data_IF_304446641245
#
_entry.id   IF_304446641245
#
_cell.length_a   1.000
_cell.length_b   1.000
_cell.length_c   1.000
_cell.angle_alpha   90.00
_cell.angle_beta   90.00
_cell.angle_gamma   90.00
#
_symmetry.space_group_name_H-M   'P 1'
#
loop_
_entity.id
_entity.type
_entity.pdbx_description
1 polymer ?
#
# COMPACT_ATOMS: atom_id res chain seq x y z
N UNK A 1 15.15 -44.99 -32.28
CA UNK A 1 15.62 -43.65 -32.67
C UNK A 1 14.58 -42.84 -32.45
N UNK A 2 13.26 -43.05 -32.45
CA UNK A 2 11.91 -42.76 -32.20
C UNK A 2 11.41 -42.36 -30.92
N UNK A 3 12.00 -43.14 -30.01
CA UNK A 3 11.19 -43.47 -28.87
C UNK A 3 12.56 -42.16 -27.86
N UNK A 4 13.62 -41.98 -28.21
CA UNK A 4 14.43 -40.84 -27.78
C UNK A 4 14.02 -39.02 -28.33
N UNK A 5 13.60 -38.84 -29.39
CA UNK A 5 13.07 -38.13 -30.37
C UNK A 5 11.63 -37.63 -29.83
N UNK A 6 10.81 -38.39 -29.21
CA UNK A 6 9.39 -38.10 -28.72
C UNK A 6 9.60 -37.53 -27.20
N UNK A 7 10.63 -38.41 -26.41
CA UNK A 7 11.41 -38.13 -24.84
C UNK A 7 11.57 -36.46 -24.66
N UNK A 8 12.32 -36.20 -26.03
CA UNK A 8 13.32 -34.63 -26.06
C UNK A 8 12.01 -33.67 -26.40
N UNK A 9 11.10 -33.87 -27.12
CA UNK A 9 9.53 -32.77 -27.28
C UNK A 9 8.82 -32.92 -26.50
N UNK A 10 8.63 -34.09 -25.77
CA UNK A 10 7.89 -33.82 -24.32
C UNK A 10 9.00 -32.80 -22.93
N UNK A 11 10.08 -33.28 -23.01
CA UNK A 11 10.99 -32.80 -21.80
C UNK A 11 10.74 -31.06 -22.62
N UNK A 12 11.01 -30.68 -23.60
CA UNK A 12 11.22 -29.47 -24.54
C UNK A 12 10.09 -28.68 -23.97
N UNK A 13 8.72 -29.28 -24.59
CA UNK A 13 7.67 -28.50 -23.68
C UNK A 13 7.11 -28.42 -22.13
N UNK A 14 8.12 -28.94 -21.69
CA UNK A 14 7.71 -28.87 -20.06
C UNK A 14 8.41 -27.71 -19.76
N UNK A 15 9.94 -27.66 -20.10
CA UNK A 15 10.67 -26.64 -19.78
C UNK A 15 10.02 -25.56 -20.48
N UNK A 16 9.33 -25.40 -21.54
CA UNK A 16 8.44 -24.16 -22.43
C UNK A 16 7.91 -23.87 -21.34
N UNK A 17 6.62 -24.79 -20.86
CA UNK A 17 5.64 -24.27 -19.89
C UNK A 17 6.01 -24.16 -18.17
N UNK A 18 7.13 -24.24 -17.69
CA UNK A 18 7.64 -23.99 -16.63
C UNK A 18 8.45 -22.94 -16.92
N UNK A 19 9.24 -21.95 -18.14
CA UNK A 19 9.44 -20.69 -18.36
C UNK A 19 8.48 -19.59 -18.49
N UNK A 20 7.58 -20.25 -19.10
CA UNK A 20 6.44 -19.36 -19.18
C UNK A 20 5.66 -19.20 -17.58
N UNK A 21 4.70 -19.86 -17.08
CA UNK A 21 5.03 -20.20 -15.32
C UNK A 21 5.84 -19.06 -14.88
N UNK A 22 6.89 -19.25 -15.15
CA UNK A 22 8.22 -18.43 -14.31
C UNK A 22 7.95 -17.08 -14.26
N UNK A 23 7.74 -16.94 -15.73
CA UNK A 23 7.63 -15.51 -16.68
C UNK A 23 6.53 -14.61 -15.98
N UNK A 24 5.10 -15.78 -15.69
CA UNK A 24 4.17 -14.99 -15.68
C UNK A 24 4.34 -15.04 -13.71
N UNK A 25 4.23 -15.64 -12.68
CA UNK A 25 5.09 -15.16 -11.40
C UNK A 25 6.13 -14.08 -11.55
N UNK A 26 6.71 -13.76 -11.90
CA UNK A 26 7.36 -12.86 -12.05
C UNK A 26 7.03 -11.62 -12.73
N UNK A 27 5.85 -11.63 -13.49
CA UNK A 27 4.76 -10.21 -14.06
C UNK A 27 4.27 -9.82 -12.96
N UNK A 28 3.57 -10.83 -12.75
CA UNK A 28 2.49 -10.88 -10.97
C UNK A 28 2.57 -10.05 -10.25
N UNK A 29 3.93 -10.75 -9.96
CA UNK A 29 4.60 -10.39 -8.45
C UNK A 29 6.11 -9.74 -8.48
N UNK A 30 5.87 -8.76 -9.36
CA UNK A 30 7.08 -7.90 -9.52
C UNK A 30 8.21 -7.20 -8.48
N UNK A 31 7.64 -7.47 -7.52
CA UNK A 31 8.41 -7.17 -6.07
C UNK A 31 9.19 -8.65 -5.46
N UNK A 32 8.80 -9.75 -6.15
CA UNK A 32 9.23 -10.78 -5.40
C UNK A 32 10.37 -10.98 -5.36
N UNK A 33 11.64 -10.39 -6.31
CA UNK A 33 12.97 -10.55 -6.01
C UNK A 33 13.36 -9.56 -5.33
N UNK A 34 12.76 -8.39 -4.77
CA UNK A 34 13.11 -6.98 -4.30
C UNK A 34 13.60 -7.50 -2.48
N UNK A 35 14.40 -6.81 -2.16
CA UNK A 35 14.72 -7.15 -0.68
C UNK A 35 13.92 -6.01 -0.25
N UNK A 36 13.31 -6.73 0.77
CA UNK A 36 11.78 -5.52 1.46
C UNK A 36 11.62 -5.91 2.96
N UNK A 37 12.90 -5.39 3.49
CA UNK A 37 13.25 -5.10 5.08
C UNK A 37 11.95 -3.82 5.70
N UNK A 38 11.06 -4.57 6.31
CA UNK A 38 10.42 -3.98 7.50
C UNK A 38 11.41 -2.64 7.80
N UNK A 39 10.94 -1.43 7.91
CA UNK A 39 11.97 0.08 8.41
C UNK A 39 11.02 0.98 9.11
N UNK A 40 9.35 0.04 10.39
CA UNK A 40 8.74 1.10 10.99
C UNK A 40 9.07 0.71 12.66
N UNK A 41 9.11 1.37 13.00
CA UNK A 41 9.07 1.40 14.50
C UNK A 41 8.59 -0.26 14.55
N UNK A 42 9.03 -0.48 15.98
CA UNK A 42 8.81 -1.60 16.69
C UNK A 42 7.68 -1.84 17.28
N UNK A 43 7.03 -3.49 17.59
CA UNK A 43 6.22 -3.26 17.96
C UNK A 43 5.58 -2.87 19.54
N UNK A 44 6.57 -2.71 20.20
CA UNK A 44 6.59 -1.50 21.92
C UNK A 44 6.25 -0.46 21.69
N UNK A 45 7.33 0.37 20.79
CA UNK A 45 7.54 1.75 20.40
C UNK A 45 6.34 2.26 19.79
N UNK A 46 5.69 1.37 19.07
CA UNK A 46 4.50 1.64 18.01
C UNK A 46 3.54 1.72 19.13
N UNK A 47 3.18 0.69 20.44
CA UNK A 47 2.12 0.80 21.05
C UNK A 47 1.94 1.34 21.86
N UNK A 48 3.33 2.12 22.07
CA UNK A 48 3.48 2.98 23.22
C UNK A 48 3.37 4.69 22.18
N UNK A 49 3.58 4.62 21.50
CA UNK A 49 2.84 6.22 20.75
C UNK A 49 1.20 5.93 20.41
N UNK A 50 0.51 5.04 19.86
CA UNK A 50 -0.62 4.78 19.94
C UNK A 50 -1.42 5.46 20.77
N UNK A 51 -1.42 4.59 22.48
CA UNK A 51 -1.82 4.71 23.38
C UNK A 51 -1.24 6.32 23.66
N UNK A 52 -0.26 6.86 23.51
CA UNK A 52 -0.43 8.32 23.90
C UNK A 52 -1.05 9.05 23.02
N UNK A 53 -1.31 9.10 21.66
CA UNK A 53 -1.88 9.61 20.30
C UNK A 53 -3.33 9.33 21.28
N UNK A 54 -3.30 8.03 21.32
CA UNK A 54 -5.41 7.57 21.95
C UNK A 54 -6.08 9.01 23.34
N UNK A 55 -5.02 8.79 23.85
CA UNK A 55 -5.28 9.70 25.29
C UNK A 55 -4.97 11.24 24.12
N UNK A 56 -4.60 11.43 23.78
CA UNK A 56 -4.55 13.03 23.15
C UNK A 56 -6.48 13.62 22.87
N UNK A 57 -6.36 14.93 23.37
CA UNK A 57 -7.56 15.03 22.88
C UNK A 57 -7.52 16.25 21.53
N UNK A 58 -8.37 16.56 21.16
CA UNK A 58 -8.36 17.21 19.39
C UNK A 58 -7.35 16.83 19.18
N UNK A 59 -7.01 15.59 18.32
CA UNK A 59 -6.22 15.08 17.45
C UNK A 59 -6.57 15.62 16.83
N UNK A 60 -5.99 15.54 15.24
CA UNK A 60 -5.84 15.63 14.01
C UNK A 60 -5.65 14.63 13.16
N UNK A 61 -6.83 14.44 12.30
CA UNK A 61 -6.71 12.76 11.30
C UNK A 61 -6.63 14.05 10.08
N UNK A 62 -5.48 12.47 9.19
CA UNK A 62 -5.06 13.09 7.67
C UNK A 62 -5.92 11.59 6.80
N UNK A 63 -6.57 11.71 6.27
CA UNK A 63 -7.17 10.43 4.83
C UNK A 63 -6.37 10.58 3.64
N UNK A 64 -4.97 10.27 3.54
CA UNK A 64 -4.20 10.69 2.35
C UNK A 64 -4.48 9.74 1.75
N UNK A 65 -5.10 9.51 0.76
CA UNK A 65 -5.42 8.30 -0.85
C UNK A 65 -4.89 8.05 -1.99
N UNK A 66 -4.53 7.33 -2.60
CA UNK A 66 -4.43 6.94 -4.06
C UNK A 66 -5.40 6.24 -4.80
N UNK A 67 -6.08 6.76 -5.72
CA UNK A 67 -7.20 6.04 -6.07
C UNK A 67 -7.00 5.99 -7.73
N UNK A 68 -7.03 5.01 -8.60
CA UNK A 68 -6.70 4.86 -10.23
C UNK A 68 -8.54 4.94 -10.56
N UNK A 69 -9.35 4.20 -9.98
CA UNK A 69 -10.64 4.01 -10.75
C UNK A 69 -12.00 4.17 -9.70
N UNK A 70 -11.04 4.87 -8.80
CA UNK A 70 -12.32 5.65 -7.45
C UNK A 70 -12.92 4.61 -6.49
N UNK A 71 -12.37 2.67 -6.56
CA UNK A 71 -12.73 2.87 -5.89
C UNK A 71 -12.09 2.57 -3.77
N UNK A 72 -10.80 3.13 -3.77
CA UNK A 72 -10.17 3.70 -2.86
C UNK A 72 -10.78 4.82 -2.50
N UNK A 73 -10.99 5.94 -3.48
CA UNK A 73 -11.53 7.17 -3.12
C UNK A 73 -12.48 6.98 -2.28
N UNK A 74 -14.06 6.03 -2.83
CA UNK A 74 -15.07 6.15 -1.86
C UNK A 74 -14.99 5.55 -0.59
N UNK A 75 -13.78 4.58 -0.55
CA UNK A 75 -13.39 4.01 0.92
C UNK A 75 -12.72 5.17 1.68
N UNK A 76 -12.19 6.09 1.25
CA UNK A 76 -11.21 7.42 1.75
C UNK A 76 -12.18 8.22 2.16
N UNK A 77 -13.28 8.62 1.27
CA UNK A 77 -14.67 9.68 1.66
C UNK A 77 -15.42 9.18 2.98
N UNK A 78 -15.85 7.98 2.78
CA UNK A 78 -16.82 7.00 3.73
C UNK A 78 -15.75 7.23 4.98
N UNK A 79 -14.69 7.05 5.01
CA UNK A 79 -14.06 7.37 6.65
C UNK A 79 -13.58 8.75 6.91
N UNK A 80 -13.16 9.79 5.72
CA UNK A 80 -13.03 10.83 6.33
C UNK A 80 -14.56 11.64 6.31
N UNK A 81 -15.81 11.17 6.11
CA UNK A 81 -17.17 11.55 6.45
C UNK A 81 -17.39 10.61 7.69
N UNK A 82 -16.90 9.84 8.36
CA UNK A 82 -17.05 9.12 9.48
C UNK A 82 -16.12 9.92 11.01
N UNK A 83 -15.23 10.23 10.75
CA UNK A 83 -13.96 10.60 11.42
C UNK A 83 -13.98 12.13 11.57
N UNK A 84 -14.40 12.89 10.34
CA UNK A 84 -14.20 14.38 10.21
C UNK A 84 -13.13 14.52 9.55
N UNK A 85 -12.38 13.42 9.68
CA UNK A 85 -10.73 13.69 9.06
C UNK A 85 -10.29 14.60 7.78
N UNK A 86 -9.34 15.75 7.27
CA UNK A 86 -9.21 16.18 6.13
C UNK A 86 -8.76 14.87 5.35
N UNK A 87 -9.12 15.42 3.99
CA UNK A 87 -8.82 14.56 3.00
C UNK A 87 -8.28 14.83 1.59
N UNK A 88 -7.33 13.80 1.45
CA UNK A 88 -6.03 14.39 0.51
C UNK A 88 -5.64 12.98 -0.57
N UNK A 89 -5.87 13.99 -1.74
CA UNK A 89 -5.46 12.79 -2.75
C UNK A 89 -4.42 12.86 -3.27
N UNK A 90 -3.56 11.72 -3.19
CA UNK A 90 -1.99 10.97 -3.93
C UNK A 90 -2.49 11.00 -5.08
N UNK A 91 -1.78 12.24 -5.62
CA UNK A 91 -1.89 11.72 -7.25
C UNK A 91 -0.50 12.05 -7.78
N UNK A 92 -0.03 11.44 -8.71
CA UNK A 92 1.08 11.52 -9.65
C UNK A 92 1.20 12.73 -10.48
N UNK A 93 1.87 13.26 -10.39
CA UNK A 93 2.22 14.68 -11.61
C UNK A 93 1.95 14.26 -13.22
N UNK A 94 2.54 13.25 -13.30
CA UNK A 94 2.17 12.52 -14.81
C UNK A 94 1.18 11.36 -14.89
N UNK A 95 0.32 11.48 -15.89
CA UNK A 95 -0.82 10.15 -15.59
C UNK A 95 -0.39 9.26 -15.96
N UNK A 96 -1.11 7.86 -15.79
CA UNK A 96 -1.13 6.94 -16.64
C UNK A 96 -1.24 7.07 -17.98
N UNK A 97 -0.74 6.40 -18.98
CA UNK A 97 -0.99 6.17 -20.35
C UNK A 97 -1.19 5.12 -20.15
N UNK A 98 -0.92 3.97 -19.65
CA UNK A 98 -0.98 2.37 -19.67
C UNK A 98 -0.65 1.77 -17.62
N UNK A 99 -1.48 2.08 -17.74
CA UNK A 99 -1.65 1.82 -16.06
C UNK A 99 -0.47 0.58 -15.90
N UNK A 100 -1.39 -0.53 -16.54
CA UNK A 100 -1.32 -1.90 -15.93
C UNK A 100 0.75 -2.20 -16.63
N UNK A 101 1.06 -1.55 -17.75
CA UNK A 101 2.53 -1.61 -17.87
C UNK A 101 3.40 -0.54 -16.91
N UNK A 102 3.27 0.41 -16.92
CA UNK A 102 3.67 1.28 -16.19
C UNK A 102 3.99 1.21 -14.64
N UNK A 103 2.89 0.51 -14.12
CA UNK A 103 2.79 0.30 -12.42
C UNK A 103 3.53 -0.89 -11.89
N UNK A 104 3.41 -1.70 -13.21
CA UNK A 104 4.07 -2.88 -12.96
C UNK A 104 5.51 -2.61 -12.88
N UNK A 105 6.17 -1.81 -14.23
CA UNK A 105 7.92 -1.16 -14.01
C UNK A 105 7.56 -0.87 -12.87
N UNK A 106 6.89 0.22 -12.63
CA UNK A 106 7.49 1.29 -11.48
C UNK A 106 7.72 0.26 -10.15
N UNK A 107 6.85 -0.66 -9.74
CA UNK A 107 7.07 -1.91 -8.67
C UNK A 107 8.57 -2.67 -8.66
N UNK A 108 8.31 -2.96 -9.90
CA UNK A 108 9.68 -3.75 -10.13
C UNK A 108 10.47 -2.88 -9.84
N UNK A 109 11.03 -1.78 -10.64
CA UNK A 109 12.61 -0.90 -10.53
C UNK A 109 12.12 -0.15 -8.75
N UNK A 110 11.45 -0.58 -8.22
CA UNK A 110 11.19 0.74 -7.12
C UNK A 110 11.13 2.26 -7.02
N UNK A 111 10.47 2.88 -7.88
CA UNK A 111 10.69 3.77 -8.87
C UNK A 111 9.80 4.82 -7.79
N UNK A 112 10.13 6.29 -7.52
CA UNK A 112 9.56 7.08 -6.54
C UNK A 112 8.76 8.33 -7.75
N UNK A 113 7.94 7.90 -8.37
CA UNK A 113 7.17 9.17 -9.01
C UNK A 113 6.88 10.32 -8.49
N UNK A 114 7.27 11.37 -9.25
CA UNK A 114 6.70 13.17 -8.83
C UNK A 114 5.60 13.31 -8.47
N UNK A 115 4.99 13.79 -7.28
CA UNK A 115 3.48 13.50 -7.32
C UNK A 115 2.95 15.09 -7.79
N UNK A 116 1.71 15.40 -7.49
CA UNK A 116 1.05 16.60 -8.48
C UNK A 116 1.07 17.30 -7.23
N UNK A 117 1.14 17.25 -5.95
CA UNK A 117 0.98 18.50 -4.74
C UNK A 117 1.73 17.53 -4.00
N UNK A 118 1.33 18.38 -2.31
CA UNK A 118 1.82 18.49 -1.10
C UNK A 118 0.68 18.91 -0.60
N UNK A 119 1.10 18.20 0.99
CA UNK A 119 0.14 18.46 2.12
C UNK A 119 0.70 19.47 3.24
N UNK A 120 -0.02 20.81 2.95
CA UNK A 120 1.15 22.24 3.27
C UNK A 120 1.68 21.72 4.53
N UNK A 121 0.20 21.39 5.33
CA UNK A 121 0.47 21.08 6.83
C UNK A 121 0.31 19.97 7.47
N UNK A 122 1.61 19.34 7.02
CA UNK A 122 1.86 17.90 7.70
C UNK A 122 2.18 17.58 9.04
N UNK A 123 2.27 18.83 9.38
CA UNK A 123 2.94 18.54 11.13
C UNK A 123 1.30 18.62 11.29
N UNK A 124 1.00 19.06 11.19
CA UNK A 124 -0.03 19.35 12.09
C UNK A 124 -0.95 17.68 12.88
N UNK A 125 -0.69 17.10 11.80
CA UNK A 125 -1.71 15.70 11.71
C UNK A 125 -1.07 14.75 12.93
N UNK A 126 -1.68 13.77 13.81
CA UNK A 126 -1.14 13.11 14.41
C UNK A 126 -1.32 11.71 14.38
N UNK A 127 -2.62 11.60 13.32
CA UNK A 127 -2.86 10.08 12.81
C UNK A 127 -2.94 10.61 11.10
N UNK A 128 -2.24 9.56 10.20
CA UNK A 128 -2.26 9.84 9.17
C UNK A 128 -2.31 8.10 8.37
N UNK A 129 -3.85 8.00 7.97
CA UNK A 129 -4.98 7.31 7.06
C UNK A 129 -4.31 7.22 6.07
N UNK A 130 -3.52 5.87 5.31
CA UNK A 130 -3.18 5.84 3.90
C UNK A 130 -3.70 4.60 3.20
N UNK A 131 -4.36 5.21 1.93
CA UNK A 131 -5.36 4.70 1.32
C UNK A 131 -4.80 3.91 -0.03
N UNK A 132 -4.76 2.75 -0.76
CA UNK A 132 -4.27 2.30 -1.85
C UNK A 132 -4.95 1.52 -2.61
N UNK A 133 -5.18 1.26 -3.71
CA UNK A 133 -5.72 0.26 -4.57
C UNK A 133 -4.47 -0.92 -4.43
N UNK A 134 -4.42 -2.19 -4.23
CA UNK A 134 -3.33 -3.46 -3.97
C UNK A 134 -3.35 -3.86 -5.89
N UNK A 135 -1.73 -3.34 -6.24
CA UNK A 135 -0.99 -3.75 -7.20
C UNK A 135 -0.16 -4.31 -7.30
N UNK A 136 -0.50 -5.63 -8.14
CA UNK A 136 0.69 -6.58 -8.32
C UNK A 136 0.73 -6.84 -6.89
N UNK A 137 -0.17 -7.24 -6.02
CA UNK A 137 0.69 -7.98 -4.57
C UNK A 137 1.52 -6.94 -4.13
N UNK A 138 0.95 -5.70 -3.99
CA UNK A 138 2.36 -4.79 -3.80
C UNK A 138 1.57 -2.95 -3.71
N UNK A 139 2.12 -2.17 -3.04
CA UNK A 139 1.93 -0.89 -2.72
C UNK A 139 2.09 -0.10 -3.80
N UNK A 140 1.18 0.56 -4.50
CA UNK A 140 1.67 1.54 -5.63
C UNK A 140 2.88 2.24 -5.61
N UNK A 141 3.44 2.75 -6.41
CA UNK A 141 4.63 3.90 -6.24
C UNK A 141 4.42 5.29 -6.13
N UNK A 142 3.45 5.48 -6.21
CA UNK A 142 3.04 6.72 -5.30
C UNK A 142 2.53 6.97 -4.25
N UNK A 143 2.64 6.05 -3.66
CA UNK A 143 1.92 6.18 -2.11
C UNK A 143 3.43 5.75 -1.56
N UNK A 144 4.17 4.82 -1.82
CA UNK A 144 5.31 5.08 -1.32
C UNK A 144 6.24 6.41 -1.43
N UNK A 145 5.93 7.06 -2.74
CA UNK A 145 6.82 8.27 -2.63
C UNK A 145 6.21 9.42 -1.74
N UNK A 146 4.85 8.65 -1.69
CA UNK A 146 4.14 10.05 -0.27
C UNK A 146 4.88 9.94 0.99
N UNK A 147 4.54 8.58 1.27
CA UNK A 147 5.37 8.07 2.63
C UNK A 147 6.76 8.69 2.59
N UNK A 148 7.77 8.98 1.55
CA UNK A 148 9.13 9.18 1.85
C UNK A 148 9.11 10.68 1.48
N UNK A 149 8.10 12.19 1.41
CA UNK A 149 8.01 12.57 1.51
C UNK A 149 7.50 14.00 2.60
N UNK A 150 7.58 13.07 3.44
CA UNK A 150 7.23 13.86 4.28
C UNK A 150 7.86 13.50 6.09
N UNK A 151 8.38 14.18 6.73
CA UNK A 151 8.85 13.67 8.45
C UNK A 151 7.55 13.46 9.25
N UNK A 152 7.20 12.23 8.71
CA UNK A 152 6.17 11.42 9.41
C UNK A 152 6.34 11.01 10.85
N UNK A 153 7.67 10.80 11.60
CA UNK A 153 7.94 10.64 12.65
C UNK A 153 7.12 11.12 14.05
N UNK A 154 6.87 10.50 14.60
CA UNK A 154 5.67 10.73 16.07
C UNK A 154 4.35 10.90 15.50
N UNK A 155 3.87 10.50 14.23
CA UNK A 155 3.00 10.65 13.74
C UNK A 155 2.22 8.88 13.44
N UNK A 156 1.14 8.69 13.75
CA UNK A 156 0.55 7.19 13.50
C UNK A 156 0.13 7.10 12.10
N UNK A 157 0.72 6.25 11.08
CA UNK A 157 0.38 5.96 9.79
C UNK A 157 -0.44 4.44 10.37
N UNK A 158 -1.66 4.81 9.23
CA UNK A 158 -2.97 3.41 9.71
C UNK A 158 -3.14 3.18 7.93
N UNK A 159 -2.33 1.98 7.50
CA UNK A 159 -2.57 1.69 5.88
C UNK A 159 -4.18 0.96 5.89
N UNK A 160 -4.46 1.96 4.87
CA UNK A 160 -5.75 0.92 4.05
C UNK A 160 -5.75 0.17 2.60
N UNK A 161 -6.16 -0.75 2.55
CA UNK A 161 -6.61 -1.23 1.19
C UNK A 161 -7.49 -1.44 0.47
N UNK A 162 -7.61 -1.18 -1.27
CA UNK A 162 -8.57 -1.95 -1.72
C UNK A 162 -8.53 -3.17 -2.37
N UNK A 163 -9.00 -3.53 -2.99
CA UNK A 163 -8.67 -5.01 -3.87
C UNK A 163 -9.71 -6.05 -4.16
N UNK A 164 -9.68 -6.49 -5.62
CA UNK A 164 -10.23 -7.38 -6.29
C UNK A 164 -10.14 -8.82 -5.41
N UNK A 165 -9.69 -8.92 -4.45
CA UNK A 165 -9.20 -10.18 -4.27
C UNK A 165 -7.16 -10.59 -2.95
N UNK A 166 -6.80 -9.99 -3.23
CA UNK A 166 -5.55 -9.37 -2.67
C UNK A 166 -6.00 -9.02 -1.21
N UNK A 167 -5.11 -9.58 -0.11
CA UNK A 167 -5.58 -9.10 1.09
C UNK A 167 -4.02 -8.15 1.18
N UNK A 168 -4.50 -7.05 2.35
CA UNK A 168 -3.55 -5.89 2.51
C UNK A 168 -2.05 -6.44 3.26
N UNK A 169 -1.76 -7.87 3.88
CA UNK A 169 -0.80 -8.09 4.01
C UNK A 169 0.34 -8.73 3.43
N UNK A 170 -0.14 -8.84 1.87
CA UNK A 170 0.36 -9.31 0.51
C UNK A 170 1.62 -7.65 -0.18
N UNK A 171 0.58 -6.65 0.36
CA UNK A 171 1.58 -5.33 0.23
C UNK A 171 2.55 -4.39 1.41
N UNK A 172 2.04 -5.41 2.40
CA UNK A 172 2.68 -4.29 3.46
C UNK A 172 4.41 -4.40 3.35
N UNK A 173 4.87 -5.98 2.75
CA UNK A 173 6.40 -5.95 2.62
C UNK A 173 7.06 -4.42 1.72
N UNK A 174 6.40 -4.41 0.65
CA UNK A 174 6.63 -3.03 0.06
C UNK A 174 6.00 -1.41 0.52
N UNK A 175 5.37 -1.53 1.88
CA UNK A 175 4.88 -0.38 2.33
C UNK A 175 5.60 0.44 3.28
N UNK A 176 6.44 -0.86 4.14
CA UNK A 176 6.99 -0.84 5.63
C UNK A 176 8.13 -0.25 5.06
N UNK A 177 8.49 -1.48 3.79
CA UNK A 177 10.04 -0.59 2.96
C UNK A 177 10.53 1.08 3.13
N UNK A 178 9.44 1.60 2.83
CA UNK A 178 9.10 3.21 2.70
C UNK A 178 8.76 3.84 4.37
N UNK A 179 8.49 3.20 5.43
CA UNK A 179 7.87 3.58 6.72
C UNK A 179 9.10 3.55 7.72
N UNK A 180 10.77 3.92 7.23
CA UNK A 180 11.18 3.90 7.87
C UNK A 180 11.39 5.05 9.38
N UNK A 181 11.62 4.46 10.05
CA UNK A 181 11.12 4.65 11.73
C UNK A 181 9.72 5.47 11.84
N UNK A 182 8.51 4.83 10.95
CA UNK A 182 7.27 5.13 11.19
C UNK A 182 6.30 4.15 12.36
N UNK A 183 5.63 4.87 13.09
CA UNK A 183 4.60 3.83 13.86
C UNK A 183 3.58 3.58 12.82
N UNK A 184 3.50 2.45 12.55
CA UNK A 184 2.42 1.69 11.70
C UNK A 184 1.71 0.88 12.34
N UNK A 185 0.45 1.20 12.45
CA UNK A 185 -0.45 0.23 13.07
C UNK A 185 -1.87 0.16 12.30
N UNK A 186 -2.45 -0.95 13.06
CA UNK A 186 -4.33 -1.25 12.36
C UNK A 186 -4.45 -1.58 10.91
N UNK A 187 -3.51 -2.32 9.99
CA UNK A 187 -3.62 -2.12 8.62
C UNK A 187 -4.93 -2.95 8.55
N UNK A 188 -5.97 -2.44 7.45
CA UNK A 188 -7.28 -3.31 7.11
C UNK A 188 -7.25 -3.08 5.34
N UNK A 189 -8.00 -4.21 5.35
CA UNK A 189 -8.24 -4.20 3.34
C UNK A 189 -9.66 -3.61 3.54
N UNK A 190 -10.24 -2.90 3.12
CA UNK A 190 -11.75 -2.00 2.79
C UNK A 190 -12.50 -2.87 1.46
N UNK A 191 -13.04 -3.96 1.71
CA UNK A 191 -14.29 -4.61 1.10
C UNK A 191 -15.13 -3.83 0.69
N UNK A 192 -16.00 -3.34 1.78
CA UNK A 192 -17.06 -2.50 1.54
C UNK A 192 -16.82 -1.18 2.48
N UNK A 193 -17.68 0.05 2.24
CA UNK A 193 -17.17 1.25 3.42
C UNK A 193 -18.29 0.94 4.64
N UNK A 194 -18.95 -0.43 4.93
CA UNK A 194 -19.75 -0.52 5.54
C UNK A 194 -19.07 -1.45 7.05
N UNK A 195 -17.69 -1.76 6.73
CA UNK A 195 -17.09 -2.10 7.94
C UNK A 195 -16.27 -0.97 8.16
N UNK A 196 -16.43 0.36 8.03
CA UNK A 196 -14.92 0.83 8.09
C UNK A 196 -15.44 1.33 9.77
N UNK A 197 -16.53 1.02 10.04
CA UNK A 197 -17.18 1.63 11.67
C UNK A 197 -16.35 0.34 12.47
N UNK A 198 -16.84 -0.86 12.55
CA UNK A 198 -15.88 -2.17 13.36
C UNK A 198 -14.90 -1.95 12.76
N UNK A 199 -14.06 -1.05 12.26
CA UNK A 199 -12.52 -0.96 11.61
C UNK A 199 -12.20 0.20 12.83
N UNK A 200 -12.61 1.15 12.49
CA UNK A 200 -12.57 2.21 13.52
C UNK A 200 -12.40 1.86 15.00
N UNK A 201 -13.50 0.95 15.39
CA UNK A 201 -13.80 0.96 16.74
C UNK A 201 -12.31 -0.02 17.31
N UNK A 202 -12.34 -1.10 16.40
CA UNK A 202 -11.09 -1.78 16.82
C UNK A 202 -9.90 -1.05 16.64
N UNK A 203 -9.64 0.21 16.24
CA UNK A 203 -8.09 0.84 16.40
C UNK A 203 -8.33 1.25 17.49
N UNK A 204 -9.35 1.55 18.10
CA UNK A 204 -9.00 2.40 19.40
C UNK A 204 -8.45 3.56 19.54
N UNK A 205 -8.94 4.39 18.40
CA UNK A 205 -8.06 5.95 18.72
C UNK A 205 -9.01 6.69 18.99
N UNK A 206 -9.92 6.60 19.76
CA UNK A 206 -11.29 7.59 20.09
C UNK A 206 -11.13 8.45 19.34
N UNK A 207 -11.63 8.12 17.84
CA UNK A 207 -12.00 9.18 16.64
C UNK A 207 -13.74 9.27 16.62
#
# INVERSE_FOLDING_TARGET
MKQKRGLITVIMVIIILLALLTAYNIFRYPAMFRRLPDRSLGEAETEQLKDEIAAKEGKRVLVAYFSYSGTTRRAAEALSSQTGADLYEIAPKEAYSNVYMQSNMEIRRNSRPELAGTVENMEDYDIVFVGYPVWFHATPAPVNTFLESYDLAGKLVVPFCTSGGSDISETMPTFLQSCEGLAVYGENRISSTGEIEGWLEELDLNL
#
